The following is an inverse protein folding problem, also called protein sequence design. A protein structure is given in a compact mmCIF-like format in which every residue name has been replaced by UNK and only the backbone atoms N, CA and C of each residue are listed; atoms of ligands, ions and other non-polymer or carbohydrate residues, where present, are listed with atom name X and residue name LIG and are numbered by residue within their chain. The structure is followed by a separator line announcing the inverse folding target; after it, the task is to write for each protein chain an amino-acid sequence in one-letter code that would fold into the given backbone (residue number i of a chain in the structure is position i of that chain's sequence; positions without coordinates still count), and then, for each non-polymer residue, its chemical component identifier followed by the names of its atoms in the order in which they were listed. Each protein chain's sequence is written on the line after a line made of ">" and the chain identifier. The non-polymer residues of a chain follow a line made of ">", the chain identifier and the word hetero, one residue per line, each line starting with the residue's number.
data_IF_100379870242
#
_entry.id   IF_100379870242
#
_cell.length_a   1.000
_cell.length_b   1.000
_cell.length_c   1.000
_cell.angle_alpha   90.00
_cell.angle_beta   90.00
_cell.angle_gamma   90.00
#
_symmetry.space_group_name_H-M   'P 1'
#
loop_
_entity.id
_entity.type
_entity.pdbx_description
1 polymer ?
#
# COMPACT_ATOMS: atom_id res chain seq x y z
N UNK A 1 14.51 -18.08 28.98
CA UNK A 1 14.83 -18.49 27.12
C UNK A 1 15.47 -16.82 26.86
N UNK A 2 16.71 -16.94 25.91
CA UNK A 2 17.45 -15.85 25.66
C UNK A 2 16.69 -15.65 24.50
N UNK A 3 16.30 -14.23 24.86
CA UNK A 3 16.04 -13.39 23.28
C UNK A 3 16.75 -13.02 22.24
N UNK A 4 16.04 -13.60 21.54
CA UNK A 4 17.49 -13.11 20.31
C UNK A 4 16.56 -11.84 19.85
N UNK A 5 17.44 -10.56 19.91
CA UNK A 5 17.17 -9.58 19.51
C UNK A 5 18.14 -9.34 18.46
N UNK A 6 17.41 -8.80 17.22
CA UNK A 6 18.32 -8.66 16.34
C UNK A 6 18.69 -7.13 16.12
N UNK A 7 19.97 -6.59 16.26
CA UNK A 7 20.52 -5.36 16.48
C UNK A 7 20.55 -4.71 15.43
N UNK A 8 19.65 -4.82 14.65
CA UNK A 8 19.52 -3.77 13.69
C UNK A 8 19.01 -2.64 14.41
N UNK A 9 19.32 -0.94 14.11
CA UNK A 9 18.93 0.26 15.20
C UNK A 9 17.53 0.14 14.61
N UNK A 10 16.95 -0.26 13.55
CA UNK A 10 15.35 0.29 13.05
C UNK A 10 15.38 -1.14 12.87
N UNK A 11 13.82 -1.57 13.94
CA UNK A 11 13.01 -2.31 13.52
C UNK A 11 11.35 -2.46 12.61
N UNK A 12 10.87 -3.24 11.80
CA UNK A 12 10.20 -3.31 11.03
C UNK A 12 9.07 -4.61 11.33
N UNK A 13 8.15 -4.14 11.97
CA UNK A 13 6.36 -4.34 11.62
C UNK A 13 6.22 -4.95 10.11
N UNK A 14 6.36 -5.85 9.23
CA UNK A 14 5.66 -6.42 7.99
C UNK A 14 4.43 -7.03 8.20
N UNK A 15 3.14 -6.06 8.01
CA UNK A 15 2.00 -6.91 8.12
C UNK A 15 2.15 -7.19 6.27
N UNK A 16 1.78 -8.70 6.36
CA UNK A 16 1.48 -9.21 4.68
C UNK A 16 -0.01 -10.25 4.63
N UNK A 17 -0.50 -11.07 4.03
CA UNK A 17 -1.49 -11.46 3.42
C UNK A 17 -3.15 -10.62 3.08
N UNK A 18 -3.65 -11.19 2.18
CA UNK A 18 -5.07 -11.41 1.94
C UNK A 18 -4.89 -11.01 0.64
N UNK A 19 -3.80 -10.82 -0.05
CA UNK A 19 -3.41 -11.62 -1.75
C UNK A 19 -2.50 -12.37 -1.40
N UNK A 20 -2.48 -13.04 -2.42
CA UNK A 20 -1.45 -13.79 -3.23
C UNK A 20 -0.19 -13.28 -3.26
N UNK A 21 1.19 -13.69 -2.76
CA UNK A 21 2.55 -12.25 -3.06
C UNK A 21 3.75 -13.72 -3.06
N UNK A 22 4.56 -13.61 -3.95
CA UNK A 22 5.97 -14.27 -3.56
C UNK A 22 6.58 -14.02 -2.56
N UNK A 23 6.31 -14.84 -1.07
CA UNK A 23 6.69 -14.24 0.39
C UNK A 23 8.16 -14.35 0.01
N UNK A 24 9.00 -15.01 -0.53
CA UNK A 24 10.72 -15.32 -0.38
C UNK A 24 10.39 -13.96 -1.19
N UNK A 25 10.66 -13.27 -2.59
CA UNK A 25 10.76 -12.81 -3.44
C UNK A 25 10.53 -11.65 -2.49
N UNK A 26 9.67 -11.49 -1.65
CA UNK A 26 8.87 -10.15 -0.82
C UNK A 26 9.89 -10.14 0.59
N UNK A 27 10.69 -10.89 0.59
CA UNK A 27 11.21 -11.11 1.79
C UNK A 27 13.11 -10.51 1.08
N UNK A 28 13.09 -10.83 0.47
CA UNK A 28 14.42 -10.49 -0.34
C UNK A 28 14.21 -9.02 -0.41
N UNK A 29 13.10 -7.78 -0.50
CA UNK A 29 13.46 -6.35 -0.49
C UNK A 29 14.35 -5.99 0.71
N UNK A 30 14.04 -6.74 1.62
CA UNK A 30 14.21 -6.30 2.97
C UNK A 30 15.87 -6.77 3.35
N UNK A 31 15.89 -7.41 2.11
CA UNK A 31 17.39 -7.90 2.54
C UNK A 31 18.82 -6.83 2.29
N UNK A 32 20.02 -6.88 3.35
CA UNK A 32 20.58 -6.03 2.55
C UNK A 32 20.09 -4.69 2.79
N UNK A 33 19.25 -4.27 3.64
CA UNK A 33 19.27 -2.84 3.80
C UNK A 33 20.23 -3.29 5.71
N UNK A 34 21.01 -2.16 5.40
CA UNK A 34 21.85 -2.01 6.75
C UNK A 34 21.24 -1.25 7.45
N UNK A 35 21.03 -1.80 9.13
CA UNK A 35 20.27 -1.12 10.17
C UNK A 35 19.11 -1.59 10.35
N UNK A 36 18.51 -2.14 9.12
CA UNK A 36 17.00 -2.18 9.19
C UNK A 36 16.67 -4.20 8.92
N UNK A 37 15.53 -3.95 10.19
CA UNK A 37 15.30 -6.05 10.43
C UNK A 37 13.64 -5.82 10.65
N UNK A 38 13.64 -6.44 9.40
CA UNK A 38 11.75 -6.70 9.13
C UNK A 38 11.30 -7.94 9.53
N UNK A 39 10.50 -7.58 10.32
CA UNK A 39 9.58 -9.02 10.50
C UNK A 39 8.05 -9.12 10.28
N UNK A 40 8.04 -9.95 9.18
CA UNK A 40 6.68 -10.72 8.52
C UNK A 40 5.67 -11.17 9.67
N UNK A 41 4.07 -10.50 9.74
CA UNK A 41 3.35 -10.93 10.07
C UNK A 41 2.66 -11.08 9.32
N UNK A 42 1.60 -12.04 9.43
CA UNK A 42 0.58 -12.80 8.98
C UNK A 42 -0.74 -11.67 9.17
N UNK A 43 -1.77 -11.40 8.14
CA UNK A 43 -3.34 -11.32 8.49
C UNK A 43 -3.82 -12.65 9.24
N UNK A 44 -4.78 -12.63 10.81
CA UNK A 44 -5.12 -11.42 11.19
C UNK A 44 -4.30 -11.15 12.38
N UNK A 45 -3.41 -12.21 12.35
CA UNK A 45 -2.06 -11.90 13.53
C UNK A 45 -1.80 -10.22 13.55
N UNK A 46 -1.34 -9.69 12.61
CA UNK A 46 -1.05 -8.67 12.04
C UNK A 46 -1.83 -7.29 12.95
N UNK A 47 -3.06 -7.57 12.80
CA UNK A 47 -3.98 -6.53 12.97
C UNK A 47 -3.99 -6.20 14.76
N UNK A 48 -3.45 -7.42 15.39
CA UNK A 48 -3.46 -7.76 16.32
C UNK A 48 -2.19 -6.77 17.42
N UNK A 49 -1.07 -6.69 17.10
CA UNK A 49 -0.15 -6.16 16.79
C UNK A 49 -0.35 -4.70 16.43
N UNK A 50 -1.15 -3.94 15.70
CA UNK A 50 -1.36 -2.75 15.19
C UNK A 50 -1.87 -1.98 16.26
N UNK A 51 -1.17 -1.61 17.67
CA UNK A 51 -1.31 -0.85 18.91
C UNK A 51 0.09 -0.42 19.47
N UNK A 52 0.15 0.59 20.49
CA UNK A 52 1.31 0.68 20.96
C UNK A 52 2.07 -0.60 22.01
N UNK A 53 1.26 -1.25 22.48
CA UNK A 53 1.55 -2.63 23.06
C UNK A 53 2.28 -3.38 22.19
N UNK A 54 1.51 -3.70 21.15
CA UNK A 54 1.79 -4.72 20.05
C UNK A 54 2.80 -4.28 19.67
N UNK A 55 3.27 -2.89 18.88
CA UNK A 55 4.20 -2.27 18.42
C UNK A 55 5.68 -1.93 19.51
N UNK A 56 5.43 -2.68 20.83
CA UNK A 56 6.39 -2.33 21.25
C UNK A 56 7.93 -2.88 20.86
N UNK A 57 9.20 -2.08 20.89
CA UNK A 57 10.04 -2.82 20.38
C UNK A 57 10.25 -2.60 18.77
N UNK A 58 8.76 -2.45 17.93
CA UNK A 58 9.06 -2.30 16.35
C UNK A 58 9.45 -0.37 16.36
N UNK A 59 9.73 0.09 15.41
CA UNK A 59 10.15 1.58 15.00
C UNK A 59 9.02 2.07 13.95
N UNK A 60 9.15 0.91 12.89
CA UNK A 60 8.31 1.49 11.70
C UNK A 60 7.13 0.14 11.55
N UNK A 61 6.25 0.60 11.19
CA UNK A 61 4.61 -0.74 10.54
C UNK A 61 4.93 0.28 8.98
N UNK A 62 5.01 -1.88 8.49
CA UNK A 62 4.83 -1.67 6.71
C UNK A 62 3.70 -2.49 6.60
N UNK A 63 3.01 -1.59 5.93
CA UNK A 63 1.76 -2.30 5.05
C UNK A 63 1.91 -2.65 3.74
N UNK A 64 1.69 -4.24 3.55
CA UNK A 64 1.58 -5.37 2.47
C UNK A 64 0.50 -6.24 2.42
N UNK A 65 -0.34 -5.94 3.62
CA UNK A 65 -1.51 -6.76 3.76
C UNK A 65 -3.14 -5.88 2.93
N UNK A 66 -4.08 -6.77 2.26
CA UNK A 66 -5.28 -6.38 2.18
C UNK A 66 -6.33 -7.53 2.73
N UNK A 67 -6.00 -6.47 4.01
CA UNK A 67 -7.44 -7.02 4.91
C UNK A 67 -8.54 -6.67 4.41
N UNK A 68 -9.57 -7.28 5.49
CA UNK A 68 -11.14 -6.76 5.45
C UNK A 68 -12.14 -6.86 3.98
N UNK A 69 -11.29 -8.43 3.24
CA UNK A 69 -12.04 -8.78 2.82
C UNK A 69 -12.34 -10.45 2.85
N UNK A 70 -13.48 -10.90 1.84
CA UNK A 70 -13.94 -12.41 2.47
C UNK A 70 -13.66 -13.11 0.69
N UNK A 71 -12.97 -12.97 0.33
CA UNK A 71 -13.10 -13.69 -1.51
C UNK A 71 -13.41 -15.11 -1.49
N UNK A 72 -13.87 -15.88 -0.57
CA UNK A 72 -14.80 -17.43 -0.23
C UNK A 72 -16.05 -17.09 0.12
N UNK A 73 -16.39 -16.07 0.31
CA UNK A 73 -17.94 -15.90 0.39
C UNK A 73 -18.98 -16.03 -0.98
N UNK A 74 -19.89 -17.27 -0.41
CA UNK A 74 -20.89 -18.05 -1.57
C UNK A 74 -20.97 -17.04 -2.86
N UNK A 75 -21.62 -15.76 -2.31
CA UNK A 75 -22.45 -14.76 -3.45
C UNK A 75 -22.13 -13.53 -3.38
N UNK A 76 -21.61 -12.82 -4.16
CA UNK A 76 -21.59 -11.69 -4.55
C UNK A 76 -20.04 -11.26 -3.95
N UNK A 77 -19.10 -12.02 -3.86
CA UNK A 77 -17.50 -11.77 -2.86
C UNK A 77 -17.04 -10.65 -4.04
N UNK A 78 -15.93 -10.24 -3.27
CA UNK A 78 -15.62 -10.50 -1.85
C UNK A 78 -17.05 -9.56 -0.91
N UNK A 79 -17.32 -10.58 0.38
CA UNK A 79 -18.21 -9.62 1.17
C UNK A 79 -16.69 -8.73 2.22
N UNK A 80 -17.31 -7.71 2.39
CA UNK A 80 -16.44 -6.44 3.55
C UNK A 80 -16.79 -7.24 4.69
N UNK A 81 -15.61 -6.95 5.55
CA UNK A 81 -15.36 -7.10 6.92
C UNK A 81 -15.06 -5.76 7.39
N UNK A 82 -15.99 -5.56 8.84
CA UNK A 82 -14.96 -3.97 9.44
C UNK A 82 -14.12 -4.60 10.25
N UNK A 83 -13.16 -4.05 10.39
CA UNK A 83 -11.67 -3.58 11.35
C UNK A 83 -12.57 -3.33 12.68
N UNK A 84 -11.89 -4.68 13.47
CA UNK A 84 -12.70 -4.28 14.94
C UNK A 84 -12.07 -3.28 15.77
N UNK A 85 -13.09 -2.57 16.46
CA UNK A 85 -12.58 -1.00 17.10
C UNK A 85 -11.43 -1.18 17.97
N UNK A 86 -11.12 -2.10 17.97
CA UNK A 86 -10.01 -2.41 19.17
C UNK A 86 -8.43 -2.03 18.14
N UNK A 87 -8.93 -2.71 16.56
CA UNK A 87 -7.81 -2.28 15.89
C UNK A 87 -7.90 -0.83 15.41
N UNK A 88 -9.47 -0.32 15.65
CA UNK A 88 -9.28 1.10 14.88
C UNK A 88 -8.52 1.72 15.84
N UNK A 89 -9.03 2.01 17.34
CA UNK A 89 -8.33 2.97 18.47
C UNK A 89 -6.78 2.59 18.37
N UNK A 90 -6.38 1.25 18.40
CA UNK A 90 -5.32 0.68 18.42
C UNK A 90 -4.35 1.84 17.04
N UNK A 91 -4.92 0.93 15.89
CA UNK A 91 -3.93 1.94 14.69
C UNK A 91 -4.16 3.26 15.10
N UNK A 92 -5.18 4.31 15.48
CA UNK A 92 -5.43 5.69 15.47
C UNK A 92 -4.13 6.25 16.75
N UNK A 93 -4.03 5.28 17.75
CA UNK A 93 -3.35 5.50 18.89
C UNK A 93 -1.39 5.68 18.34
N UNK A 94 -1.79 4.89 17.31
CA UNK A 94 -0.11 5.21 16.53
C UNK A 94 0.25 5.81 16.10
N UNK A 95 -0.77 6.26 15.32
CA UNK A 95 -0.42 7.44 14.26
C UNK A 95 -0.28 8.86 15.33
N UNK A 96 -1.27 8.73 16.42
CA UNK A 96 -0.80 9.97 17.45
C UNK A 96 0.70 9.82 18.49
N UNK A 97 0.95 8.95 18.72
CA UNK A 97 2.31 8.86 19.11
C UNK A 97 3.51 9.18 18.21
N UNK A 98 3.32 8.88 16.66
CA UNK A 98 4.16 9.12 15.87
C UNK A 98 4.55 7.96 15.25
N UNK A 99 4.33 6.64 15.48
CA UNK A 99 4.59 5.31 14.21
C UNK A 99 4.54 5.66 12.83
N UNK A 100 5.88 5.66 12.23
CA UNK A 100 5.95 5.99 10.90
C UNK A 100 5.24 4.67 10.41
N UNK A 101 5.08 4.90 9.23
CA UNK A 101 3.84 4.20 8.38
C UNK A 101 4.61 4.06 6.89
N UNK A 102 4.32 2.77 6.45
CA UNK A 102 5.09 2.50 5.11
C UNK A 102 4.50 1.53 4.46
N UNK A 103 3.05 1.95 3.86
CA UNK A 103 1.93 1.22 3.04
C UNK A 103 2.55 1.05 1.74
N UNK A 104 2.52 -0.38 1.01
CA UNK A 104 3.00 -0.57 0.12
C UNK A 104 2.02 -1.36 -1.30
N UNK A 105 2.04 -1.26 -1.98
CA UNK A 105 0.61 -1.53 -2.89
C UNK A 105 -0.23 -1.90 -2.40
N UNK A 106 -0.89 -3.23 -2.40
CA UNK A 106 -2.01 -3.78 -1.59
C UNK A 106 -2.50 -2.75 -0.87
N UNK A 107 -2.06 -2.33 0.24
CA UNK A 107 -2.15 -1.40 1.47
C UNK A 107 -3.74 -0.83 0.94
N UNK A 108 -3.36 -0.24 -0.14
CA UNK A 108 -4.39 0.98 -0.45
C UNK A 108 -6.03 0.33 -0.66
N UNK A 109 -5.90 -1.29 -1.08
CA UNK A 109 -7.08 -2.27 -1.43
C UNK A 109 -7.90 -2.53 0.22
N UNK A 110 -6.81 -2.64 0.98
CA UNK A 110 -7.10 -2.98 2.27
C UNK A 110 -8.32 -2.41 3.14
N UNK A 111 -9.37 -2.88 4.45
CA UNK A 111 -10.23 -2.32 4.85
C UNK A 111 -11.09 -1.62 4.19
N UNK A 112 -12.02 -1.77 3.18
CA UNK A 112 -13.05 -1.56 2.33
C UNK A 112 -13.61 -0.47 2.44
N UNK A 113 -14.55 -0.69 3.96
CA UNK A 113 -15.16 0.42 4.49
C UNK A 113 -14.81 1.28 5.64
N UNK A 114 -13.05 1.16 5.65
CA UNK A 114 -12.61 2.00 6.90
C UNK A 114 -12.36 3.31 6.28
N UNK A 115 -13.22 4.56 5.99
CA UNK A 115 -13.37 5.92 5.32
C UNK A 115 -11.73 6.27 6.04
N UNK A 116 -11.18 6.29 7.28
CA UNK A 116 -10.61 7.49 8.01
C UNK A 116 -9.26 6.76 7.58
N UNK A 117 -9.00 5.23 7.33
CA UNK A 117 -7.73 4.62 6.96
C UNK A 117 -7.55 4.80 5.63
N UNK A 118 -8.65 4.99 4.74
CA UNK A 118 -8.12 5.39 3.33
C UNK A 118 -7.58 7.05 3.34
N UNK A 119 -8.45 7.85 4.39
CA UNK A 119 -8.22 9.14 4.40
C UNK A 119 -6.36 9.01 5.06
N UNK A 120 -6.42 8.64 5.79
CA UNK A 120 -5.16 8.40 6.29
C UNK A 120 -4.11 8.09 5.42
N UNK A 121 -4.22 7.07 4.11
CA UNK A 121 -3.28 6.39 3.53
C UNK A 121 -2.99 7.58 2.42
N UNK A 122 -4.47 8.53 1.97
CA UNK A 122 -4.31 9.46 0.93
C UNK A 122 -4.84 9.13 -0.57
N UNK A 123 -5.61 7.92 -0.25
CA UNK A 123 -6.97 7.33 -1.45
C UNK A 123 -7.29 6.40 -0.87
N UNK A 124 -8.04 5.55 -1.88
CA UNK A 124 -8.69 4.23 -1.49
C UNK A 124 -8.92 3.19 -3.04
N UNK A 125 -8.83 1.97 -3.20
CA UNK A 125 -9.13 1.44 -3.57
C UNK A 125 -10.60 0.50 -3.84
N UNK A 126 -11.34 0.93 -4.76
CA UNK A 126 -12.90 0.31 -4.52
C UNK A 126 -13.03 -0.98 -5.19
N UNK A 127 -13.37 -1.82 -4.91
CA UNK A 127 -14.13 -3.39 -5.48
C UNK A 127 -15.12 -3.33 -6.06
N UNK A 128 -16.19 -2.20 -5.76
CA UNK A 128 -17.95 -2.40 -6.02
C UNK A 128 -17.64 -0.75 -6.31
N UNK A 129 -18.69 -0.06 -7.18
CA UNK A 129 -19.20 1.22 -6.89
C UNK A 129 -19.52 1.25 -5.69
N UNK A 130 -19.10 3.02 -4.96
CA UNK A 130 -19.83 3.36 -3.90
C UNK A 130 -19.29 4.87 -3.83
N UNK A 131 -19.11 5.46 -2.56
CA UNK A 131 -18.76 6.63 -1.90
C UNK A 131 -17.77 6.42 -1.70
N UNK A 132 -16.57 7.90 -2.08
CA UNK A 132 -15.44 8.39 -1.56
C UNK A 132 -15.65 9.37 -0.89
N UNK A 133 -15.36 9.88 0.13
CA UNK A 133 -15.81 10.90 0.80
C UNK A 133 -17.00 11.76 0.39
N UNK A 134 -18.10 11.08 0.56
CA UNK A 134 -19.50 11.52 0.26
C UNK A 134 -19.70 12.27 -0.86
N UNK A 135 -19.12 11.76 -1.93
CA UNK A 135 -19.21 11.54 -3.50
C UNK A 135 -19.54 9.89 -3.62
N UNK A 136 -20.36 9.84 -5.16
CA UNK A 136 -20.31 8.64 -5.74
C UNK A 136 -19.01 8.91 -6.50
N UNK A 137 -18.16 7.25 -6.63
CA UNK A 137 -17.51 7.18 -7.30
C UNK A 137 -17.76 5.60 -7.88
N UNK A 138 -17.20 5.43 -8.69
CA UNK A 138 -16.90 3.98 -9.74
C UNK A 138 -15.83 3.20 -9.28
N UNK A 139 -16.44 2.01 -9.08
CA UNK A 139 -14.79 0.74 -8.80
C UNK A 139 -13.20 1.30 -9.34
N UNK A 140 -12.92 1.14 -9.23
CA UNK A 140 -11.49 1.08 -9.17
C UNK A 140 -10.95 0.14 -10.50
N UNK A 141 -9.55 0.31 -11.04
CA UNK A 141 -9.61 0.03 -11.90
C UNK A 141 -8.02 -0.95 -11.51
N UNK A 142 -7.60 -2.39 -12.56
CA UNK A 142 -6.41 -2.74 -12.18
C UNK A 142 -5.69 -3.05 -13.56
N UNK A 143 -4.31 -3.30 -13.70
CA UNK A 143 -3.91 -3.46 -14.88
C UNK A 143 -2.61 -4.31 -14.31
N UNK A 144 -2.52 -5.61 -14.87
CA UNK A 144 -0.73 -6.51 -14.33
C UNK A 144 0.22 -5.98 -15.25
N UNK A 145 1.11 -6.50 -15.13
CA UNK A 145 1.76 -6.42 -15.89
C UNK A 145 2.85 -5.20 -16.94
N UNK A 146 1.88 -4.03 -16.55
CA UNK A 146 2.65 -2.70 -17.11
C UNK A 146 3.98 -2.19 -16.82
N UNK A 147 5.10 -2.81 -18.42
CA UNK A 147 5.99 -1.77 -18.11
C UNK A 147 5.91 0.00 -18.38
N UNK A 148 6.72 0.59 -17.53
CA UNK A 148 6.35 1.65 -17.34
C UNK A 148 7.78 2.61 -16.82
N UNK A 149 7.49 4.26 -17.39
CA UNK A 149 8.24 4.57 -16.71
C UNK A 149 8.07 5.96 -15.36
N UNK A 150 8.66 5.61 -14.36
CA UNK A 150 8.62 6.53 -13.18
C UNK A 150 9.71 7.46 -13.23
N UNK A 151 8.87 8.80 -13.27
CA UNK A 151 9.27 9.90 -12.75
C UNK A 151 9.54 10.61 -11.26
N UNK A 152 10.69 10.70 -11.20
CA UNK A 152 10.90 11.11 -9.73
C UNK A 152 10.37 12.99 -10.09
N UNK A 153 9.07 13.34 -8.75
CA UNK A 153 8.66 14.75 -9.25
C UNK A 153 8.97 15.73 -8.11
N UNK A 154 9.61 14.93 -7.08
CA UNK A 154 9.83 15.46 -5.69
C UNK A 154 11.59 15.28 -5.41
N UNK A 155 12.70 16.49 -5.20
CA UNK A 155 13.27 16.56 -4.38
C UNK A 155 13.13 16.22 -2.85
N UNK A 156 13.05 14.86 -1.99
CA UNK A 156 12.56 14.18 -1.21
C UNK A 156 13.59 12.87 -0.65
N UNK A 157 13.95 12.91 0.91
CA UNK A 157 14.58 11.77 1.16
C UNK A 157 14.18 10.47 0.82
N UNK A 158 12.97 10.65 0.68
CA UNK A 158 12.13 8.82 0.32
C UNK A 158 13.15 8.70 -1.19
N UNK A 159 13.39 9.87 -2.01
CA UNK A 159 13.81 9.88 -3.19
C UNK A 159 15.30 9.95 -3.45
N UNK A 160 15.84 10.03 -2.41
CA UNK A 160 17.08 9.87 -2.64
C UNK A 160 17.89 9.12 -3.09
N UNK A 161 18.61 9.20 -3.87
CA UNK A 161 20.05 8.70 -4.83
C UNK A 161 19.30 7.52 -5.42
N UNK A 162 17.69 8.01 -6.67
CA UNK A 162 17.27 7.89 -7.58
C UNK A 162 17.69 8.45 -8.33
N UNK A 163 17.53 7.67 -10.16
CA UNK A 163 17.45 8.87 -10.90
C UNK A 163 16.13 9.71 -11.23
N UNK A 164 16.52 10.47 -12.02
CA UNK A 164 15.16 11.67 -12.52
C UNK A 164 14.04 10.54 -12.71
N UNK A 165 14.44 9.42 -13.72
CA UNK A 165 13.30 8.05 -13.90
C UNK A 165 13.74 7.01 -14.44
N UNK A 166 12.95 5.68 -14.18
CA UNK A 166 13.73 4.44 -14.02
C UNK A 166 12.16 3.84 -14.16
N UNK A 167 12.63 2.90 -15.13
CA UNK A 167 11.38 1.35 -15.45
C UNK A 167 10.96 0.43 -14.23
N UNK A 168 9.75 0.14 -14.20
CA UNK A 168 9.15 -0.60 -13.17
C UNK A 168 8.23 -1.91 -14.76
N UNK A 169 7.99 -2.91 -13.96
CA UNK A 169 7.14 -3.72 -14.76
C UNK A 169 6.34 -4.52 -13.50
N UNK A 170 5.06 -3.70 -13.14
CA UNK A 170 4.25 -3.96 -12.35
C UNK A 170 2.65 -3.95 -12.65
N UNK A 171 2.24 -4.45 -11.44
CA UNK A 171 0.65 -3.70 -11.35
C UNK A 171 0.41 -2.18 -10.96
N UNK A 172 -0.94 -1.85 -11.94
CA UNK A 172 -1.35 -0.52 -11.34
C UNK A 172 -2.67 -0.41 -11.32
N UNK A 173 -3.21 0.62 -10.43
CA UNK A 173 -4.43 0.65 -10.01
C UNK A 173 -4.80 2.38 -10.25
N UNK A 174 -5.88 2.23 -11.33
CA UNK A 174 -6.95 3.30 -11.28
C UNK A 174 -7.97 3.44 -10.33
N UNK A 175 -7.48 4.22 -9.31
CA UNK A 175 -8.11 4.08 -8.08
C UNK A 175 -8.15 5.93 -7.84
N UNK A 176 -9.06 6.34 -7.14
CA UNK A 176 -9.18 7.97 -6.28
C UNK A 176 -8.00 7.78 -5.30
N UNK A 177 -7.26 9.14 -5.70
CA UNK A 177 -6.14 9.16 -4.86
C UNK A 177 -6.24 10.74 -4.63
N UNK A 178 -6.36 11.04 -3.32
CA UNK A 178 -6.17 12.69 -2.85
C UNK A 178 -4.96 13.43 -3.13
N UNK A 179 -5.09 13.85 -4.26
CA UNK A 179 -3.63 14.62 -4.74
C UNK A 179 -3.24 15.88 -3.68
N UNK A 180 -4.64 16.64 -3.58
CA UNK A 180 -4.32 17.91 -2.49
C UNK A 180 -4.36 17.42 -1.48
N UNK A 181 -3.74 16.20 -0.56
CA UNK A 181 -3.62 16.48 0.52
C UNK A 181 -2.28 15.42 0.79
N UNK A 182 -1.83 14.80 0.31
CA UNK A 182 -0.76 14.38 -0.03
C UNK A 182 0.85 15.47 -0.96
N UNK A 183 1.85 14.64 -0.31
CA UNK A 183 2.81 15.25 -1.07
C UNK A 183 3.59 14.23 -2.41
N UNK A 184 3.34 14.67 -3.51
CA UNK A 184 3.76 14.14 -4.47
C UNK A 184 5.33 13.68 -4.51
N UNK A 185 5.70 12.05 -4.90
CA UNK A 185 7.13 11.44 -5.08
C UNK A 185 7.42 11.02 -6.54
N UNK A 186 6.36 10.83 -6.95
CA UNK A 186 6.55 9.53 -7.97
C UNK A 186 5.39 9.64 -9.23
N UNK A 187 5.28 9.76 -10.77
CA UNK A 187 4.36 9.88 -11.62
C UNK A 187 4.89 8.77 -12.35
N UNK A 188 3.99 8.24 -12.98
CA UNK A 188 3.91 7.06 -14.29
C UNK A 188 3.59 7.95 -15.16
N UNK A 189 4.25 7.48 -16.21
CA UNK A 189 3.48 7.70 -17.70
C UNK A 189 2.94 6.95 -18.26
N UNK A 190 2.41 5.46 -17.46
CA UNK A 190 1.21 4.89 -18.48
C UNK A 190 -0.41 6.01 -18.51
N UNK A 191 -0.91 5.39 -19.12
CA UNK A 191 -2.49 6.57 -19.24
C UNK A 191 -3.46 5.74 -18.06
N UNK A 192 -3.69 6.65 -17.32
CA UNK A 192 -4.50 6.05 -16.19
C UNK A 192 -6.12 6.07 -16.63
N UNK A 193 -6.16 5.93 -17.66
CA UNK A 193 -7.75 5.53 -18.02
C UNK A 193 -8.22 4.31 -18.18
N UNK A 194 -9.90 4.06 -18.78
CA UNK A 194 -10.76 2.97 -18.95
C UNK A 194 -9.89 1.88 -20.37
N UNK A 195 -9.19 2.81 -20.95
CA UNK A 195 -8.57 1.87 -22.33
C UNK A 195 -7.67 0.81 -21.69
N UNK A 196 -7.38 1.49 -20.92
CA UNK A 196 -5.82 0.59 -20.46
C UNK A 196 -5.99 -0.09 -18.99
N UNK A 197 -6.91 0.18 -18.31
CA UNK A 197 -7.64 -0.75 -17.60
C UNK A 197 -8.64 -1.73 -17.14
N UNK A 198 -8.77 -2.71 -16.18
CA UNK A 198 -9.76 -3.58 -15.91
C UNK A 198 -10.86 -2.91 -15.09
N UNK A 199 -12.36 -3.16 -14.92
CA UNK A 199 -13.00 -2.87 -13.59
C UNK A 199 -12.82 -3.95 -12.82
N UNK A 200 -12.49 -3.37 -11.55
CA UNK A 200 -12.46 -4.37 -10.21
C UNK A 200 -13.45 -4.80 -10.03
N UNK A 201 -14.94 -4.28 -10.06
CA UNK A 201 -16.13 -4.70 -10.02
C UNK A 201 -16.67 -6.19 -11.08
N UNK A 202 -16.09 -6.10 -11.88
CA UNK A 202 -16.13 -6.97 -12.74
C UNK A 202 -15.35 -8.01 -12.66
N UNK A 203 -14.07 -7.91 -12.32
CA UNK A 203 -13.00 -8.85 -11.92
C UNK A 203 -13.39 -9.75 -10.48
N UNK A 204 -14.08 -9.46 -9.13
CA UNK A 204 -14.67 -9.50 -8.43
C UNK A 204 -16.28 -10.74 -8.26
N UNK A 205 -16.47 -10.45 -9.76
CA UNK A 205 -17.93 -11.04 -10.33
C UNK A 205 -16.99 -12.48 -11.35
N UNK A 206 -16.14 -12.67 -11.02
CA UNK A 206 -15.36 -13.37 -12.45
C UNK A 206 -14.98 -13.19 -13.50
N UNK A 207 -15.64 -11.70 -13.74
CA UNK A 207 -14.86 -11.76 -15.21
C UNK A 207 -13.79 -10.57 -15.13
N UNK A 208 -12.63 -11.65 -14.97
CA UNK A 208 -11.14 -10.72 -15.20
C UNK A 208 -10.99 -10.56 -16.28
N UNK A 209 -10.41 -9.20 -16.24
CA UNK A 209 -9.81 -8.35 -17.44
C UNK A 209 -11.02 -7.82 -18.38
N UNK A 210 -11.78 -7.49 -17.81
CA UNK A 210 -13.39 -7.01 -18.63
C UNK A 210 -13.46 -5.62 -18.45
N UNK A 211 -13.82 -4.75 -19.02
CA UNK A 211 -14.19 -3.77 -19.00
C UNK A 211 -15.92 -3.21 -19.48
N UNK A 212 -16.32 -4.02 -20.14
CA UNK A 212 -17.69 -4.17 -20.66
C UNK A 212 -18.53 -3.15 -19.65
N UNK A 213 -19.26 -1.76 -20.35
CA UNK A 213 -20.16 -0.69 -19.80
C UNK A 213 -19.36 0.01 -18.80
N UNK A 214 -17.94 0.09 -18.64
CA UNK A 214 -17.34 0.42 -17.47
C UNK A 214 -16.66 1.63 -18.61
N UNK A 215 -17.46 2.51 -17.58
CA UNK A 215 -17.15 3.70 -18.03
C UNK A 215 -16.27 5.19 -16.99
N UNK A 216 -15.18 4.71 -16.59
CA UNK A 216 -14.14 4.73 -15.62
C UNK A 216 -13.78 6.41 -16.24
N UNK A 217 -13.81 7.78 -15.76
CA UNK A 217 -12.89 8.56 -16.02
C UNK A 217 -11.11 8.54 -16.07
N UNK A 218 -10.63 9.25 -16.94
CA UNK A 218 -9.17 9.59 -16.20
C UNK A 218 -8.89 9.80 -15.04
N UNK A 219 -8.15 8.83 -14.43
CA UNK A 219 -7.61 9.41 -12.98
C UNK A 219 -6.47 9.84 -12.84
N UNK A 220 -5.91 9.55 -11.90
CA UNK A 220 -4.16 10.03 -11.29
C UNK A 220 -3.49 8.93 -11.73
N UNK A 221 -1.73 9.68 -12.23
CA UNK A 221 -1.27 9.13 -12.48
C UNK A 221 0.22 8.82 -11.49
N UNK A 222 -0.51 9.68 -10.16
CA UNK A 222 0.71 9.40 -9.06
C UNK A 222 0.72 8.00 -8.58
N UNK A 223 2.06 7.75 -8.00
CA UNK A 223 2.06 6.21 -8.00
C UNK A 223 3.03 6.12 -6.68
N UNK A 224 3.56 7.45 -5.86
CA UNK A 224 3.77 6.86 -5.03
C UNK A 224 3.74 9.01 -4.19
N UNK A 225 4.04 8.78 -3.04
CA UNK A 225 3.40 10.11 -2.03
C UNK A 225 3.79 9.82 -0.74
N UNK A 226 3.97 10.93 0.00
CA UNK A 226 3.98 11.23 1.53
C UNK A 226 2.79 12.12 2.01
N UNK A 227 2.62 11.61 3.39
CA UNK A 227 1.17 12.42 3.58
C UNK A 227 1.95 12.38 5.53
N UNK A 228 1.64 13.38 6.22
CA UNK A 228 1.14 13.61 7.17
C UNK A 228 0.19 13.28 8.05
N UNK A 229 0.24 12.18 9.03
CA UNK A 229 -1.09 12.21 9.71
C UNK A 229 -0.76 12.03 11.32
N UNK A 230 -1.42 12.76 11.84
CA UNK A 230 -1.13 13.53 13.08
C UNK A 230 0.21 13.45 13.58
N UNK A 231 1.17 12.83 14.44
CA UNK A 231 2.03 13.00 14.94
C UNK A 231 3.26 12.26 13.24
N UNK A 232 2.31 11.14 12.91
CA UNK A 232 2.72 10.46 12.26
C UNK A 232 3.19 10.61 10.43
N UNK A 233 4.61 10.16 10.24
CA UNK A 233 5.24 10.43 8.89
C UNK A 233 4.49 9.06 8.07
N UNK A 234 3.78 9.07 6.83
CA UNK A 234 3.16 7.95 6.18
C UNK A 234 3.71 7.95 4.99
N UNK A 235 4.57 6.82 4.02
CA UNK A 235 4.95 7.01 2.68
C UNK A 235 3.63 6.02 2.32
N UNK A 236 2.93 6.35 0.78
CA UNK A 236 2.47 5.24 0.12
C UNK A 236 3.44 5.27 -1.15
N UNK A 237 3.55 4.03 -1.80
CA UNK A 237 4.11 3.66 -2.98
C UNK A 237 3.08 2.50 -3.49
N UNK A 238 2.26 2.97 -4.97
CA UNK A 238 1.51 2.19 -5.44
C UNK A 238 2.84 0.73 -6.31
N UNK A 239 3.68 1.04 -6.40
CA UNK A 239 4.63 -0.19 -7.00
C UNK A 239 4.85 -1.60 -5.90
N UNK A 240 4.87 -2.49 -6.42
CA UNK A 240 5.15 -3.70 -4.92
C UNK A 240 3.94 -4.77 -5.29
N UNK A 241 3.69 -5.33 -6.28
CA UNK A 241 2.87 -6.39 -6.52
C UNK A 241 3.68 -7.71 -6.80
N UNK A 242 4.77 -7.82 -7.73
CA UNK A 242 5.88 -8.87 -7.76
C UNK A 242 7.13 -8.80 -7.92
N UNK A 243 7.66 -10.19 -7.79
CA UNK A 243 8.47 -10.36 -8.21
C UNK A 243 9.82 -8.93 -9.28
N UNK A 244 9.12 -8.90 -10.49
CA UNK A 244 9.71 -8.15 -11.13
C UNK A 244 9.79 -6.56 -10.76
N UNK A 245 9.10 -5.98 -9.59
CA UNK A 245 9.09 -4.79 -8.77
C UNK A 245 9.93 -5.32 -7.86
N UNK A 246 10.11 -6.35 -6.95
CA UNK A 246 10.94 -6.55 -5.79
C UNK A 246 12.35 -6.76 -6.17
N UNK A 247 12.74 -7.18 -7.28
CA UNK A 247 14.15 -7.44 -7.65
C UNK A 247 14.96 -5.85 -8.39
N UNK A 248 14.07 -4.60 -8.99
CA UNK A 248 14.56 -3.66 -8.99
C UNK A 248 15.26 -2.70 -8.12
N UNK A 249 16.00 -2.58 -8.07
CA UNK A 249 17.08 -2.02 -7.22
C UNK A 249 16.52 -0.76 -6.54
N UNK A 250 15.99 0.34 -8.19
CA UNK A 250 15.15 1.59 -7.52
C UNK A 250 13.91 1.62 -6.46
N UNK A 251 13.18 0.44 -6.53
CA UNK A 251 12.17 -0.15 -5.95
C UNK A 251 12.93 -0.44 -4.31
N UNK A 252 13.27 -0.93 -4.39
CA UNK A 252 14.38 -1.38 -3.14
C UNK A 252 15.14 -0.28 -2.46
N UNK A 253 15.75 0.76 -3.04
CA UNK A 253 15.75 1.94 -2.60
C UNK A 253 15.00 2.94 -2.11
N UNK A 254 13.65 2.81 -2.63
CA UNK A 254 12.56 3.59 -1.87
C UNK A 254 11.76 2.77 -1.12
N UNK A 255 11.98 1.63 -0.73
CA UNK A 255 11.70 1.23 0.44
C UNK A 255 12.67 1.29 1.89
N UNK A 256 13.47 1.37 1.49
CA UNK A 256 14.75 1.70 2.16
C UNK A 256 14.53 2.63 2.84
N UNK A 257 14.69 4.03 1.57
CA UNK A 257 14.49 5.46 2.46
C UNK A 257 12.91 5.64 2.83
N UNK A 258 12.08 4.92 2.64
CA UNK A 258 10.60 5.53 3.45
C UNK A 258 10.54 4.79 4.59
N UNK A 259 11.17 3.53 4.92
CA UNK A 259 11.33 3.15 6.19
C UNK A 259 12.15 4.54 7.13
N UNK A 260 13.20 4.26 6.87
CA UNK A 260 14.40 5.84 7.28
C UNK A 260 13.43 6.68 7.35
N UNK A 261 12.81 7.43 6.58
CA UNK A 261 12.29 8.84 6.40
C UNK A 261 10.94 8.84 7.77
N UNK A 262 10.23 7.81 7.60
CA UNK A 262 9.23 7.33 8.56
C UNK A 262 9.51 7.08 10.35
N UNK A 263 10.88 6.40 9.81
CA UNK A 263 11.39 6.28 11.35
C UNK A 263 12.04 7.80 12.45
N UNK A 264 12.43 8.44 11.52
CA UNK A 264 12.86 9.92 11.74
C UNK A 264 11.59 10.66 12.25
#
# INVERSE_FOLDING_TARGET
>A
MPIIRHRAPLQCLVAVRGHPFDRTAFDAVFQGMEGIAATMVDQPAAARLMNPEGMRGFDVLVLYDMPGLDFEAPEGAPHYREPDPELKAGFRALLEQGTGVVALHHALAGWPTWGEYHDWLGGQFLYHPGTVRGAPALDSGYCHDVTHEVSVVADHPVTAGLPERFTLTDELYLAPVFENEVTPLLRSNAAFDREHFWSADLAVQGRMHCRDGWDHPRGSNLVGWTKQVERSRLVYLQPGDGPSTYDNPHYRRLVENAIRWVAD
#
